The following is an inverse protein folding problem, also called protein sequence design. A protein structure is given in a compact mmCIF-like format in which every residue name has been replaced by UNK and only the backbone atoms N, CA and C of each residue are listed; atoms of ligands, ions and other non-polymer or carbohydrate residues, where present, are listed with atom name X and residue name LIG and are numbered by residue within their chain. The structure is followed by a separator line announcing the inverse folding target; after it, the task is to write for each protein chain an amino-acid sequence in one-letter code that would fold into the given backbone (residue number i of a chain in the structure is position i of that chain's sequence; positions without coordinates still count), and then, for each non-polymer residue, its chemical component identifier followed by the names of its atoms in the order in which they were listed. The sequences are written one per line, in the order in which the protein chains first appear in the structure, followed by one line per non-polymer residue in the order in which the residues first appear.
data_IF_648790179407
#
_entry.id   IF_648790179407
#
_cell.length_a   1.000
_cell.length_b   1.000
_cell.length_c   1.000
_cell.angle_alpha   90.00
_cell.angle_beta   90.00
_cell.angle_gamma   90.00
#
_symmetry.space_group_name_H-M   'P 1'
#
loop_
_entity.id
_entity.type
_entity.pdbx_description
1 polymer ?
#
# COMPACT_ATOMS: atom_id res chain seq x y z
N UNK A 1 -15.54 0.62 16.72
CA UNK A 1 -16.25 -0.56 15.46
C UNK A 1 -16.10 0.13 14.15
N UNK A 2 -15.83 1.55 13.90
CA UNK A 2 -16.38 1.99 12.43
C UNK A 2 -14.86 1.38 11.49
N UNK A 3 -14.05 1.80 11.90
CA UNK A 3 -12.87 1.53 11.08
C UNK A 3 -12.20 0.61 10.43
N UNK A 4 -12.51 -0.80 11.50
CA UNK A 4 -12.25 -1.97 10.43
C UNK A 4 -13.39 -2.05 9.60
N UNK A 5 -14.22 -2.11 9.42
CA UNK A 5 -15.53 -1.93 8.63
C UNK A 5 -15.10 -1.26 7.36
N UNK A 6 -15.27 -0.01 7.66
CA UNK A 6 -14.47 1.12 6.71
C UNK A 6 -12.85 0.45 5.57
N UNK A 7 -11.76 0.00 6.30
CA UNK A 7 -10.86 -0.78 6.39
C UNK A 7 -11.26 -1.78 5.05
N UNK A 8 -12.08 -2.99 5.77
CA UNK A 8 -12.69 -4.35 5.35
C UNK A 8 -13.10 -3.69 3.90
N UNK A 9 -14.13 -2.91 3.65
CA UNK A 9 -14.38 -2.35 2.56
C UNK A 9 -13.74 -1.96 1.50
N UNK A 10 -13.28 -0.77 1.82
CA UNK A 10 -11.99 0.01 1.04
C UNK A 10 -10.81 -1.75 0.33
N UNK A 11 -10.79 -2.80 0.78
CA UNK A 11 -9.91 -3.67 0.49
C UNK A 11 -10.60 -4.10 -0.32
N UNK A 12 -12.18 -4.21 -0.38
CA UNK A 12 -13.30 -5.27 -0.97
C UNK A 12 -13.02 -4.57 -2.67
N UNK A 13 -13.23 -2.86 -2.65
CA UNK A 13 -13.12 -2.29 -3.54
C UNK A 13 -11.64 -2.56 -4.16
N UNK A 14 -10.79 -2.23 -3.70
CA UNK A 14 -9.49 -2.26 -4.28
C UNK A 14 -9.15 -3.86 -5.58
N UNK A 15 -9.97 -5.12 -4.15
CA UNK A 15 -9.95 -6.28 -5.40
C UNK A 15 -11.01 -6.24 -6.54
N UNK A 16 -11.85 -5.80 -6.45
CA UNK A 16 -12.72 -5.48 -7.36
C UNK A 16 -12.11 -4.62 -8.59
N UNK A 17 -11.78 -3.80 -8.23
CA UNK A 17 -11.22 -3.03 -9.23
C UNK A 17 -9.91 -3.90 -9.95
N UNK A 18 -9.88 -4.54 -9.45
CA UNK A 18 -8.55 -5.12 -9.29
C UNK A 18 -9.02 -6.20 -10.97
N UNK A 19 -10.15 -6.87 -10.22
CA UNK A 19 -11.52 -8.16 -11.52
C UNK A 19 -11.54 -7.91 -12.09
N UNK A 20 -12.03 -6.16 -12.52
CA UNK A 20 -12.80 -5.17 -13.31
C UNK A 20 -11.62 -4.83 -14.42
N UNK A 21 -10.25 -4.84 -13.64
CA UNK A 21 -9.31 -4.18 -14.78
C UNK A 21 -8.23 -5.43 -15.60
N UNK A 22 -8.25 -5.00 -16.85
CA UNK A 22 -7.80 -6.57 -17.58
C UNK A 22 -6.23 -5.70 -18.29
N UNK A 23 -5.45 -6.52 -18.38
CA UNK A 23 -3.91 -5.81 -19.26
C UNK A 23 -4.21 -5.08 -20.73
N UNK A 24 -5.35 -5.48 -21.04
CA UNK A 24 -5.75 -5.20 -22.47
C UNK A 24 -6.62 -4.10 -22.62
N UNK A 25 -7.62 -3.44 -21.26
CA UNK A 25 -8.73 -2.60 -21.32
C UNK A 25 -7.44 -0.96 -21.25
N UNK A 26 -8.43 -0.30 -22.12
CA UNK A 26 -8.29 1.54 -22.37
C UNK A 26 -7.77 1.92 -21.45
N UNK A 27 -6.89 2.87 -21.59
CA UNK A 27 -6.77 4.09 -20.28
C UNK A 27 -7.19 4.62 -19.11
N UNK A 28 -6.65 4.65 -18.31
CA UNK A 28 -7.89 5.19 -17.29
C UNK A 28 -8.23 6.71 -17.94
N UNK A 29 -9.51 6.86 -16.64
CA UNK A 29 -10.62 7.98 -16.86
C UNK A 29 -9.20 9.44 -16.44
N UNK A 30 -9.63 9.91 -17.33
CA UNK A 30 -9.35 11.91 -16.60
C UNK A 30 -9.66 11.70 -15.52
N UNK A 31 -10.92 11.49 -14.79
CA UNK A 31 -11.49 11.50 -13.68
C UNK A 31 -10.24 10.64 -12.87
N UNK A 32 -10.38 9.47 -12.86
CA UNK A 32 -9.41 8.44 -12.13
C UNK A 32 -7.73 8.95 -12.17
N UNK A 33 -7.39 9.41 -13.27
CA UNK A 33 -6.28 10.01 -12.92
C UNK A 33 -6.18 11.25 -11.67
N UNK A 34 -6.89 11.88 -12.20
CA UNK A 34 -7.25 13.25 -10.91
C UNK A 34 -6.98 12.73 -9.66
N UNK A 35 -8.47 11.81 -9.22
CA UNK A 35 -8.14 11.10 -8.01
C UNK A 35 -6.92 10.84 -7.38
N UNK A 36 -5.92 9.84 -8.25
CA UNK A 36 -4.75 9.55 -8.07
C UNK A 36 -3.84 10.95 -7.73
N UNK A 37 -3.68 11.94 -8.90
CA UNK A 37 -2.86 13.11 -8.34
C UNK A 37 -3.37 13.81 -7.00
N UNK A 38 -4.89 13.95 -6.81
CA UNK A 38 -4.97 14.58 -5.53
C UNK A 38 -4.53 13.17 -4.23
N UNK A 39 -4.84 12.08 -4.57
CA UNK A 39 -4.32 11.10 -3.11
C UNK A 39 -3.19 10.99 -3.03
N UNK A 40 -2.27 11.54 -4.11
CA UNK A 40 -0.84 11.71 -3.62
C UNK A 40 -0.66 12.91 -3.33
N UNK A 41 -1.09 14.10 -3.81
CA UNK A 41 -0.91 15.41 -2.80
C UNK A 41 -1.33 15.48 -1.38
N UNK A 42 -2.35 14.43 -1.06
CA UNK A 42 -2.56 14.81 0.25
C UNK A 42 -1.57 14.44 1.33
N UNK A 43 -0.90 13.18 0.90
CA UNK A 43 0.14 12.04 1.55
C UNK A 43 0.97 13.00 2.22
N UNK A 44 1.43 13.21 3.60
CA UNK A 44 3.19 14.10 3.79
C UNK A 44 4.09 13.72 3.60
N UNK A 45 5.20 14.06 3.46
CA UNK A 45 5.98 13.90 2.93
C UNK A 45 6.96 12.55 3.07
N UNK A 46 6.72 12.31 4.28
CA UNK A 46 7.53 11.34 5.36
C UNK A 46 6.84 9.88 4.28
N UNK A 47 5.99 10.20 4.58
CA UNK A 47 4.94 9.24 3.21
C UNK A 47 5.12 8.49 2.04
N UNK A 48 5.03 9.69 1.48
CA UNK A 48 5.44 10.00 0.29
C UNK A 48 7.55 9.48 0.23
N UNK A 49 7.79 9.73 0.25
CA UNK A 49 9.28 8.94 0.37
C UNK A 49 9.13 7.45 1.14
N UNK A 50 8.82 7.47 1.90
CA UNK A 50 8.08 5.89 2.25
C UNK A 50 8.32 5.15 1.42
N UNK A 51 6.97 5.67 0.64
CA UNK A 51 6.39 4.44 -0.48
C UNK A 51 7.10 5.04 -2.23
N UNK A 52 7.75 5.67 -2.57
CA UNK A 52 8.96 5.93 -3.37
C UNK A 52 10.34 4.77 -2.69
N UNK A 53 10.59 4.55 -1.51
CA UNK A 53 11.55 3.66 -1.25
C UNK A 53 11.53 2.60 -0.95
N UNK A 54 9.81 2.07 -1.15
CA UNK A 54 9.10 0.72 -0.71
C UNK A 54 9.40 0.40 -2.74
N UNK A 55 8.65 1.01 -3.33
CA UNK A 55 9.23 0.98 -5.15
C UNK A 55 10.30 1.17 -5.62
N UNK A 56 11.17 1.37 -5.00
CA UNK A 56 12.58 1.51 -5.04
C UNK A 56 13.26 0.04 -4.59
N UNK A 57 12.36 -0.78 -4.08
CA UNK A 57 13.08 -2.47 -2.75
C UNK A 57 13.89 -1.71 -2.62
N UNK A 58 14.33 -0.84 -1.47
CA UNK A 58 15.32 -0.61 -0.62
C UNK A 58 15.73 -1.47 0.65
N UNK A 59 14.45 -2.08 0.65
CA UNK A 59 14.55 -3.36 2.26
C UNK A 59 13.35 -4.15 1.50
N UNK A 60 13.79 -5.35 1.87
CA UNK A 60 12.88 -6.62 1.65
C UNK A 60 11.93 -6.62 2.97
N UNK A 61 11.84 -5.62 4.10
CA UNK A 61 10.80 -5.73 5.08
C UNK A 61 11.02 -4.04 5.61
N UNK A 62 9.79 -3.65 5.57
CA UNK A 62 9.36 -2.29 6.68
C UNK A 62 10.24 -1.95 7.77
N UNK A 63 11.37 -1.11 7.68
CA UNK A 63 12.23 -0.79 8.28
C UNK A 63 11.53 -0.13 9.84
N UNK A 64 11.52 -0.40 11.17
CA UNK A 64 11.62 0.23 11.97
C UNK A 64 12.83 1.86 11.98
N UNK A 65 12.44 2.92 12.12
CA UNK A 65 13.46 3.73 12.95
C UNK A 65 14.63 3.92 13.78
N UNK A 66 14.08 2.79 14.38
CA UNK A 66 15.17 2.64 15.95
C UNK A 66 15.86 1.04 15.20
N UNK A 67 15.54 0.34 14.20
CA UNK A 67 16.32 -1.21 14.12
C UNK A 67 17.61 -1.22 13.63
N UNK A 68 17.92 -0.22 13.03
CA UNK A 68 19.61 -0.45 12.70
C UNK A 68 20.42 0.94 13.61
N UNK A 69 20.00 1.51 14.39
CA UNK A 69 20.16 2.84 15.03
C UNK A 69 20.97 2.04 16.28
N UNK A 70 22.74 2.75 16.60
CA UNK A 70 23.09 1.81 18.05
C UNK A 70 22.81 2.75 19.26
N UNK A 71 22.80 4.09 18.88
CA UNK A 71 21.75 5.06 19.63
C UNK A 71 20.74 5.48 19.24
N UNK A 72 19.50 5.46 19.94
CA UNK A 72 17.66 5.49 20.18
C UNK A 72 17.79 6.66 20.42
N UNK A 73 17.79 8.10 20.08
CA UNK A 73 17.20 9.12 20.72
C UNK A 73 15.28 9.37 20.78
N UNK A 74 14.90 9.66 21.88
CA UNK A 74 13.16 9.59 21.79
C UNK A 74 12.25 10.17 20.79
N UNK A 75 12.75 10.86 19.83
CA UNK A 75 12.60 10.99 18.28
C UNK A 75 12.26 9.86 17.82
N UNK A 76 13.41 8.79 17.49
CA UNK A 76 13.52 7.61 16.80
C UNK A 76 12.89 6.62 17.26
N UNK A 77 12.05 6.62 19.01
CA UNK A 77 10.72 5.76 18.96
C UNK A 77 9.51 6.08 18.26
N UNK A 78 9.70 6.99 17.35
CA UNK A 78 8.11 7.06 16.83
C UNK A 78 8.35 5.96 15.71
N UNK A 79 7.04 5.03 15.86
CA UNK A 79 7.35 3.72 15.33
C UNK A 79 6.21 3.80 13.93
N UNK A 80 6.66 3.43 12.90
CA UNK A 80 6.50 3.48 11.71
C UNK A 80 5.36 3.35 11.49
N UNK A 81 4.43 2.19 12.43
CA UNK A 81 3.31 1.54 12.61
C UNK A 81 2.32 2.65 13.19
N UNK A 82 2.79 3.39 14.01
CA UNK A 82 2.13 4.56 14.38
C UNK A 82 1.33 5.71 13.08
N UNK A 83 2.28 6.07 12.47
CA UNK A 83 2.39 6.68 11.25
C UNK A 83 1.50 5.91 10.32
N UNK A 84 2.02 4.87 9.95
CA UNK A 84 1.07 4.30 8.40
C UNK A 84 -0.08 4.31 9.63
N UNK A 85 -0.42 3.46 11.01
CA UNK A 85 -2.10 3.24 11.37
C UNK A 85 -2.78 4.57 11.44
N UNK A 86 -2.47 6.11 12.03
CA UNK A 86 -2.98 7.23 11.34
C UNK A 86 -3.09 7.60 10.38
N UNK A 87 -2.95 7.15 9.26
CA UNK A 87 -2.88 7.65 7.59
C UNK A 87 -3.52 6.40 6.82
N UNK A 88 -3.73 4.86 7.00
CA UNK A 88 -4.39 3.83 7.00
C UNK A 88 -5.39 4.11 6.00
N UNK A 89 -6.10 4.74 6.09
CA UNK A 89 -7.78 5.13 5.17
C UNK A 89 -6.96 5.90 3.82
N UNK A 90 -6.42 7.15 4.38
CA UNK A 90 -5.63 7.53 3.04
C UNK A 90 -4.56 7.07 2.19
N UNK A 91 -4.08 5.91 2.74
CA UNK A 91 -3.02 4.73 1.98
C UNK A 91 -3.94 3.97 1.44
N UNK A 92 -5.22 3.72 1.57
CA UNK A 92 -6.07 2.64 1.08
C UNK A 92 -6.98 2.83 -0.22
N UNK A 93 -7.19 4.65 0.05
CA UNK A 93 -8.18 5.34 -0.65
C UNK A 93 -7.38 5.43 -1.75
N UNK A 94 -5.68 5.83 -1.71
CA UNK A 94 -4.28 5.73 -2.85
C UNK A 94 -4.08 4.84 -3.52
N UNK A 95 -3.98 3.19 -2.87
CA UNK A 95 -3.90 2.09 -3.65
C UNK A 95 -5.30 2.04 -4.18
N UNK A 96 -6.86 1.84 -4.29
CA UNK A 96 -7.59 2.15 -4.82
C UNK A 96 -7.43 3.03 -6.20
N UNK A 97 -6.85 4.09 -6.13
CA UNK A 97 -6.56 5.11 -6.92
C UNK A 97 -5.34 4.76 -7.67
N UNK A 98 -4.71 4.09 -7.25
CA UNK A 98 -2.70 3.33 -7.95
C UNK A 98 -3.79 2.45 -9.17
N UNK A 99 -4.31 1.47 -8.55
CA UNK A 99 -4.79 0.28 -9.28
C UNK A 99 -5.71 0.81 -10.48
N UNK A 100 -6.83 1.93 -10.30
CA UNK A 100 -7.91 2.26 -11.44
C UNK A 100 -6.72 2.87 -12.23
N UNK A 101 -5.32 3.40 -12.33
CA UNK A 101 -4.56 4.26 -12.99
C UNK A 101 -3.26 3.42 -13.65
N UNK A 102 -3.67 1.98 -12.97
CA UNK A 102 -3.07 0.56 -13.48
C UNK A 102 -1.09 1.35 -13.20
N UNK A 103 -0.80 2.05 -12.01
CA UNK A 103 0.41 1.91 -11.20
C UNK A 103 0.23 0.96 -10.17
N UNK A 104 0.94 -0.28 -10.87
CA UNK A 104 1.17 -1.65 -10.17
C UNK A 104 2.57 -1.50 -9.04
N UNK A 105 3.30 -0.44 -9.36
CA UNK A 105 4.23 -0.60 -8.79
C UNK A 105 3.96 0.67 -7.24
N UNK A 106 3.41 1.13 -7.44
CA UNK A 106 2.54 2.29 -6.16
C UNK A 106 1.80 1.29 -5.75
N UNK A 107 1.31 0.63 -6.05
CA UNK A 107 0.10 0.24 -5.49
C UNK A 107 0.75 -1.31 -4.67
N UNK A 108 1.57 -1.99 -5.45
CA UNK A 108 2.80 -2.99 -4.64
C UNK A 108 3.19 -2.56 -3.31
N UNK A 109 3.87 -1.47 -3.67
CA UNK A 109 4.40 -0.64 -2.59
C UNK A 109 3.71 0.08 -1.22
N UNK A 110 2.57 0.35 -1.66
CA UNK A 110 1.55 0.78 -0.61
C UNK A 110 0.97 -0.67 0.30
N UNK A 111 1.01 -1.90 -0.68
CA UNK A 111 0.55 -3.15 0.06
C UNK A 111 1.57 -3.61 1.07
N UNK A 112 3.25 -3.29 0.46
CA UNK A 112 4.09 -3.93 1.37
C UNK A 112 4.08 -3.07 2.48
N UNK A 113 3.77 -1.73 2.61
CA UNK A 113 3.66 -0.74 3.59
C UNK A 113 2.42 -0.87 4.75
N UNK A 114 1.96 -1.52 3.71
CA UNK A 114 0.28 -1.52 4.84
C UNK A 114 0.14 -3.00 5.65
N UNK A 115 1.36 -3.88 5.09
CA UNK A 115 0.63 -5.06 5.40
C UNK A 115 1.30 -5.89 6.92
N UNK A 116 2.16 -4.70 7.56
CA UNK A 116 2.68 -5.29 9.17
C UNK A 116 1.11 -5.13 9.39
N UNK A 117 0.54 -3.90 9.50
CA UNK A 117 -0.76 -3.17 9.68
C UNK A 117 -1.96 -4.34 10.40
N UNK A 118 -2.17 -4.36 8.64
CA UNK A 118 -2.88 -5.33 8.49
C UNK A 118 -3.51 -7.23 8.91
N UNK A 119 -1.94 -7.51 8.78
CA UNK A 119 -1.80 -8.53 10.18
C UNK A 119 -2.51 -8.45 11.63
N UNK A 120 -2.38 -7.45 12.20
CA UNK A 120 -2.48 -7.24 13.67
C UNK A 120 -3.93 -7.20 13.83
N UNK A 121 -4.80 -7.29 12.58
CA UNK A 121 -6.50 -7.05 12.45
C UNK A 121 -7.04 -7.52 11.84
N UNK A 122 -6.21 -9.22 11.70
CA UNK A 122 -6.51 -10.22 10.77
C UNK A 122 -7.34 -10.04 9.75
N UNK A 123 -6.79 -9.10 8.01
CA UNK A 123 -7.08 -8.70 7.37
C UNK A 123 -6.29 -9.20 6.23
N UNK A 124 -5.22 -9.81 6.47
CA UNK A 124 -3.73 -10.11 5.69
C UNK A 124 -4.29 -10.95 4.81
N UNK A 125 -5.51 -11.81 4.17
CA UNK A 125 -5.84 -12.76 3.59
C UNK A 125 -6.64 -12.06 2.22
N UNK A 126 -7.30 -10.38 2.73
CA UNK A 126 -7.90 -9.46 1.79
C UNK A 126 -6.18 -8.89 1.15
N UNK A 127 -5.47 -8.44 1.73
CA UNK A 127 -4.40 -7.90 1.27
C UNK A 127 -3.63 -9.02 0.29
N UNK A 128 -3.54 -9.99 0.57
CA UNK A 128 -2.84 -11.21 -0.36
C UNK A 128 -3.72 -11.86 -1.57
N UNK A 129 -4.83 -11.48 -1.73
CA UNK A 129 -5.72 -11.31 -2.71
C UNK A 129 -5.20 -9.93 -4.04
N UNK A 130 -5.34 -8.83 -3.15
CA UNK A 130 -5.15 -7.64 -4.33
C UNK A 130 -3.41 -7.90 -4.30
N UNK A 131 -2.52 -8.39 -3.95
CA UNK A 131 -0.99 -8.49 -4.32
C UNK A 131 -1.26 -9.56 -5.61
N UNK A 132 -1.79 -10.68 -5.08
CA UNK A 132 -2.03 -11.61 -6.21
C UNK A 132 -2.54 -11.07 -7.30
N UNK A 133 -3.88 -10.31 -7.45
CA UNK A 133 -4.32 -9.37 -8.07
C UNK A 133 -3.45 -8.58 -9.17
N UNK A 134 -2.66 -8.18 -8.33
CA UNK A 134 -1.26 -6.73 -9.14
C UNK A 134 -0.42 -7.80 -9.57
N UNK A 135 0.24 -8.93 -9.38
CA UNK A 135 0.78 -9.90 -10.07
C UNK A 135 0.30 -10.31 -11.46
N UNK A 136 -0.91 -10.65 -11.43
CA UNK A 136 -1.82 -10.65 -12.73
C UNK A 136 -1.94 -9.90 -13.55
N UNK A 137 -2.03 -8.44 -13.14
CA UNK A 137 -2.43 -7.70 -13.99
C UNK A 137 -0.97 -7.12 -14.62
N UNK A 138 -0.01 -6.71 -14.21
CA UNK A 138 1.26 -6.89 -14.59
C UNK A 138 2.77 -7.87 -13.68
N UNK A 139 3.02 -9.32 -14.37
CA UNK A 139 3.44 -10.14 -13.89
C UNK A 139 4.90 -9.15 -13.45
N UNK A 140 5.38 -8.31 -13.67
CA UNK A 140 6.70 -7.50 -13.89
C UNK A 140 6.92 -6.95 -12.11
N UNK A 141 5.63 -6.36 -12.03
CA UNK A 141 5.50 -5.77 -10.34
C UNK A 141 6.54 -6.89 -9.17
N UNK A 142 7.14 -5.96 -8.55
CA UNK A 142 7.95 -6.93 -8.02
C UNK A 142 7.13 -6.73 -6.46
N UNK A 143 7.04 -7.49 -6.02
CA UNK A 143 6.07 -7.97 -4.46
C UNK A 143 7.28 -8.43 -3.45
N UNK A 144 7.38 -7.54 -2.56
CA UNK A 144 8.25 -6.95 -1.31
C UNK A 144 7.80 -9.15 -0.60
N UNK A 145 9.55 -9.37 0.04
CA UNK A 145 9.23 -10.52 0.37
C UNK A 145 8.81 -10.68 1.76
N UNK A 146 8.62 -9.44 2.71
CA UNK A 146 7.81 -9.43 3.62
C UNK A 146 5.71 -10.17 3.07
N UNK A 147 5.27 -9.56 1.98
CA UNK A 147 3.80 -9.83 1.62
C UNK A 147 4.16 -11.13 1.51
N UNK A 148 5.40 -12.10 0.64
CA UNK A 148 5.22 -13.57 0.73
C UNK A 148 5.29 -14.44 1.32
N UNK A 149 6.01 -14.01 2.69
CA UNK A 149 6.10 -14.63 3.63
C UNK A 149 4.53 -14.54 4.92
N UNK A 150 3.94 -13.78 4.53
CA UNK A 150 2.28 -14.01 4.61
C UNK A 150 1.73 -14.65 4.23
N UNK A 151 1.75 -15.74 2.72
CA UNK A 151 1.20 -16.30 2.16
C UNK A 151 0.59 -17.53 3.29
#
# INVERSE_FOLDING_TARGET
MNNQKVVATLLQECKQALDVLSPKMSDASEEDKREYQQCKASLPDDLRTLIEEAKEMKWPFVPEKWQYKQAISPEDKTNLQDMISARLHELLVYLKASIMVKDCATAAAIVFLIDRFLYWVDASSKLLQIAKGLHKLQPATPIAPQVVIRL
#
